data_IF_248007781021
#
_entry.id   IF_248007781021
#
_cell.length_a   1.000
_cell.length_b   1.000
_cell.length_c   1.000
_cell.angle_alpha   90.00
_cell.angle_beta   90.00
_cell.angle_gamma   90.00
#
_symmetry.space_group_name_H-M   'P 1'
#
loop_
_entity.id
_entity.type
_entity.pdbx_description
1 polymer ?
#
# COMPACT_ATOMS: atom_id res chain seq x y z
N UNK A 1 -79.73 -7.16 -47.07
CA UNK A 1 -78.33 -6.64 -47.22
C UNK A 1 -78.01 -6.51 -45.89
N UNK A 2 -78.49 -6.92 -44.87
CA UNK A 2 -77.69 -6.70 -43.41
C UNK A 2 -76.15 -7.54 -43.34
N UNK A 3 -76.55 -9.26 -43.73
CA UNK A 3 -75.44 -10.15 -43.60
C UNK A 3 -74.00 -9.79 -44.04
N UNK A 4 -73.91 -8.81 -44.83
CA UNK A 4 -72.76 -8.29 -45.29
C UNK A 4 -72.04 -7.54 -44.76
N UNK A 5 -72.58 -7.07 -44.34
CA UNK A 5 -72.73 -5.52 -43.41
C UNK A 5 -71.73 -6.29 -42.11
N UNK A 6 -72.19 -7.23 -41.57
CA UNK A 6 -71.95 -7.42 -40.29
C UNK A 6 -70.57 -8.42 -40.81
N UNK A 7 -70.58 -9.48 -41.90
CA UNK A 7 -69.18 -10.51 -42.14
C UNK A 7 -67.74 -9.52 -42.38
N UNK A 8 -68.55 -7.90 -42.51
CA UNK A 8 -67.25 -6.80 -43.48
C UNK A 8 -66.42 -6.52 -42.01
N UNK A 9 -67.58 -6.05 -40.87
CA UNK A 9 -67.37 -5.46 -39.43
C UNK A 9 -66.63 -6.57 -38.66
N UNK A 10 -66.70 -7.71 -38.75
CA UNK A 10 -66.59 -9.24 -38.14
C UNK A 10 -64.95 -9.38 -38.76
N UNK A 11 -64.67 -9.28 -39.53
CA UNK A 11 -63.36 -9.47 -40.53
C UNK A 11 -62.38 -8.14 -40.17
N UNK A 12 -63.14 -7.37 -39.83
CA UNK A 12 -62.17 -6.01 -39.54
C UNK A 12 -61.72 -5.89 -37.89
N UNK A 13 -62.87 -6.65 -37.42
CA UNK A 13 -62.48 -6.62 -35.70
C UNK A 13 -61.54 -7.75 -35.48
N UNK A 14 -61.45 -8.96 -36.10
CA UNK A 14 -60.07 -9.77 -36.11
C UNK A 14 -59.10 -9.79 -36.94
N UNK A 15 -59.16 -8.85 -38.04
CA UNK A 15 -57.56 -8.29 -38.62
C UNK A 15 -56.71 -7.04 -36.99
N UNK A 16 -57.90 -6.38 -36.37
CA UNK A 16 -57.58 -5.53 -35.00
C UNK A 16 -56.85 -5.95 -34.20
N UNK A 17 -57.61 -7.26 -33.77
CA UNK A 17 -57.13 -8.44 -33.21
C UNK A 17 -55.88 -8.75 -33.00
N UNK A 18 -55.39 -9.32 -34.28
CA UNK A 18 -54.16 -9.92 -34.76
C UNK A 18 -52.90 -9.25 -34.66
N UNK A 19 -53.66 -7.58 -34.76
CA UNK A 19 -52.56 -6.70 -35.21
C UNK A 19 -52.02 -6.12 -33.75
N UNK A 20 -53.30 -6.30 -32.63
CA UNK A 20 -52.97 -6.02 -31.00
C UNK A 20 -51.93 -7.12 -30.01
N UNK A 21 -52.03 -8.64 -31.29
CA UNK A 21 -51.16 -9.46 -30.41
C UNK A 21 -49.49 -9.50 -31.09
N UNK A 22 -49.26 -8.51 -31.60
CA UNK A 22 -48.43 -7.90 -32.48
C UNK A 22 -47.18 -6.88 -31.03
N UNK A 23 -48.41 -6.85 -30.87
CA UNK A 23 -47.72 -5.40 -29.74
C UNK A 23 -47.56 -5.43 -28.16
N UNK A 24 -47.19 -6.45 -27.62
CA UNK A 24 -46.86 -6.78 -26.24
C UNK A 24 -45.29 -5.82 -26.18
N UNK A 25 -45.24 -4.77 -26.32
CA UNK A 25 -44.18 -3.75 -26.38
C UNK A 25 -44.25 -3.16 -24.48
N UNK A 26 -43.42 -4.32 -23.70
CA UNK A 26 -42.84 -4.22 -22.68
C UNK A 26 -41.20 -4.88 -22.52
N UNK A 27 -40.42 -3.87 -23.33
CA UNK A 27 -39.13 -4.23 -22.88
C UNK A 27 -38.65 -3.87 -21.69
N UNK A 28 -38.83 -4.58 -21.08
CA UNK A 28 -38.29 -4.92 -19.37
C UNK A 28 -37.28 -4.93 -19.27
N UNK A 29 -36.04 -4.34 -19.96
CA UNK A 29 -34.58 -4.11 -20.19
C UNK A 29 -34.19 -3.03 -18.98
N UNK A 30 -35.02 -3.00 -17.75
CA UNK A 30 -33.86 -2.43 -16.57
C UNK A 30 -32.91 -3.21 -15.63
N UNK A 31 -31.76 -3.85 -16.79
CA UNK A 31 -30.96 -4.42 -16.55
C UNK A 31 -30.17 -4.01 -16.74
N UNK A 32 -29.49 -2.64 -16.81
CA UNK A 32 -28.53 -1.81 -17.18
C UNK A 32 -28.53 -1.42 -15.57
N UNK A 33 -27.63 -2.50 -14.66
CA UNK A 33 -26.70 -2.08 -13.31
C UNK A 33 -25.26 -1.42 -14.00
N UNK A 34 -25.86 -0.42 -13.12
CA UNK A 34 -24.06 0.68 -13.45
C UNK A 34 -23.30 -0.15 -12.58
N UNK A 35 -22.26 -1.09 -13.75
CA UNK A 35 -21.55 -1.47 -13.01
C UNK A 35 -20.10 -0.34 -13.11
N UNK A 36 -20.05 -0.43 -11.70
CA UNK A 36 -19.06 0.91 -10.95
C UNK A 36 -17.81 0.03 -10.74
N UNK A 37 -16.91 -0.01 -11.94
CA UNK A 37 -15.62 0.07 -11.36
C UNK A 37 -15.35 -0.45 -10.12
N UNK A 38 -14.82 -1.09 -9.50
CA UNK A 38 -14.57 -1.06 -8.04
C UNK A 38 -13.04 -1.03 -8.38
N UNK A 39 -12.16 0.23 -8.16
CA UNK A 39 -10.44 0.69 -8.64
C UNK A 39 -10.36 -0.53 -7.43
N UNK A 40 -9.00 -0.94 -8.08
CA UNK A 40 -8.01 -1.86 -7.46
C UNK A 40 -7.03 -1.35 -6.79
N UNK A 41 -7.15 -0.45 -5.17
CA UNK A 41 -6.05 -0.19 -4.68
C UNK A 41 -4.70 -0.67 -4.76
N UNK A 42 -3.99 0.06 -5.35
CA UNK A 42 -2.29 0.19 -5.40
C UNK A 42 -2.36 -0.18 -3.74
N UNK A 43 -1.61 -1.48 -3.17
CA UNK A 43 -1.11 -1.79 -2.19
C UNK A 43 0.33 -2.09 -2.08
N UNK A 44 0.89 -0.58 -0.94
CA UNK A 44 2.51 -0.84 -0.89
C UNK A 44 2.43 -0.54 0.75
N UNK A 45 3.72 -0.90 1.47
CA UNK A 45 4.24 -0.22 2.52
C UNK A 45 4.52 0.83 2.48
N UNK A 46 4.44 2.20 3.15
CA UNK A 46 4.60 3.83 3.16
C UNK A 46 5.83 3.82 3.90
N UNK A 47 5.78 2.90 5.26
CA UNK A 47 7.30 3.26 6.74
C UNK A 47 7.34 1.93 6.57
N UNK A 48 8.41 1.78 7.38
CA UNK A 48 9.36 0.86 7.88
C UNK A 48 10.00 1.14 8.88
N UNK A 49 9.90 0.71 10.11
CA UNK A 49 10.93 0.66 11.45
C UNK A 49 11.10 -0.82 11.79
N UNK A 50 12.74 -0.51 11.84
CA UNK A 50 13.10 -2.23 12.09
C UNK A 50 13.64 -1.51 13.76
N UNK A 51 13.42 -2.61 14.60
CA UNK A 51 14.35 -1.91 15.96
C UNK A 51 15.09 -3.63 16.40
N UNK A 52 16.02 -3.23 17.00
CA UNK A 52 17.04 -4.14 17.68
C UNK A 52 17.79 -4.04 18.59
N UNK A 53 18.59 -5.06 18.89
CA UNK A 53 19.90 -4.57 19.94
C UNK A 53 20.83 -4.11 19.05
N UNK A 54 22.06 -3.10 19.83
CA UNK A 54 23.32 -3.31 19.19
C UNK A 54 24.14 -3.55 20.55
N UNK A 55 25.03 -4.19 20.40
CA UNK A 55 26.16 -4.35 21.38
C UNK A 55 27.31 -3.62 21.18
N UNK A 56 27.95 -3.52 21.91
CA UNK A 56 28.69 -2.16 22.90
C UNK A 56 30.04 -1.87 21.64
N UNK A 57 30.29 -3.25 21.06
CA UNK A 57 31.22 -3.17 20.05
C UNK A 57 31.17 -2.68 18.78
N UNK A 58 29.86 -3.76 18.54
CA UNK A 58 29.00 -2.76 16.58
C UNK A 58 28.66 -1.91 16.77
N UNK A 59 28.32 -0.81 18.52
CA UNK A 59 27.75 0.39 18.19
C UNK A 59 28.99 1.38 18.02
N UNK A 60 30.11 0.98 18.36
CA UNK A 60 31.18 1.88 18.33
C UNK A 60 31.53 1.44 17.02
N UNK A 61 31.96 0.58 16.10
CA UNK A 61 32.56 -0.33 15.01
C UNK A 61 31.53 0.45 13.86
N UNK A 62 29.78 0.44 14.28
CA UNK A 62 28.99 1.14 13.17
C UNK A 62 29.13 2.99 13.31
N UNK A 63 29.32 3.63 14.29
CA UNK A 63 29.83 5.14 14.79
C UNK A 63 31.16 5.66 14.25
N UNK A 64 31.96 4.92 13.83
CA UNK A 64 33.21 4.85 12.94
C UNK A 64 32.64 4.98 11.50
N UNK A 65 32.20 3.67 11.29
CA UNK A 65 31.93 3.57 10.04
C UNK A 65 31.17 4.96 9.44
N UNK A 66 30.04 4.84 9.84
CA UNK A 66 29.67 6.20 9.64
C UNK A 66 29.84 7.56 9.79
N UNK A 67 31.17 7.65 10.63
CA UNK A 67 31.69 8.86 10.63
C UNK A 67 32.81 8.91 8.83
N UNK A 68 33.04 8.17 8.43
CA UNK A 68 34.49 7.95 7.55
C UNK A 68 33.28 8.23 6.04
N UNK A 69 31.97 7.61 6.06
CA UNK A 69 31.54 7.33 4.97
C UNK A 69 30.42 9.10 4.45
N UNK A 70 31.43 9.66 3.84
CA UNK A 70 30.33 11.03 3.51
C UNK A 70 29.00 11.13 2.81
N UNK A 71 28.41 9.90 2.81
CA UNK A 71 27.01 10.07 2.00
C UNK A 71 26.01 10.00 3.43
N UNK A 72 26.96 9.53 4.96
CA UNK A 72 25.83 9.88 5.90
C UNK A 72 25.77 10.77 7.09
N UNK A 73 24.96 11.60 7.23
CA UNK A 73 25.31 12.81 8.15
C UNK A 73 24.93 12.41 9.60
N UNK A 74 25.98 12.11 10.57
CA UNK A 74 25.98 12.08 11.52
C UNK A 74 25.73 13.19 12.80
N UNK A 75 24.93 12.97 13.90
CA UNK A 75 25.29 14.03 14.64
C UNK A 75 24.91 13.17 16.14
N UNK A 76 24.43 14.71 17.18
CA UNK A 76 24.09 13.56 18.56
C UNK A 76 25.42 12.82 19.22
N UNK A 77 26.56 12.54 18.78
CA UNK A 77 27.73 11.58 18.99
C UNK A 77 27.94 11.53 20.17
N UNK A 78 27.20 10.47 20.99
CA UNK A 78 27.90 10.33 22.70
C UNK A 78 28.50 9.47 22.35
N UNK A 79 29.29 8.36 23.75
CA UNK A 79 29.71 6.80 23.57
C UNK A 79 28.30 5.78 23.92
N UNK A 80 27.24 6.59 24.38
CA UNK A 80 26.33 5.25 24.68
C UNK A 80 24.61 6.12 23.33
N UNK A 81 25.19 7.05 22.37
CA UNK A 81 24.05 7.17 21.93
C UNK A 81 24.72 7.80 20.27
N UNK A 82 23.59 7.65 19.42
CA UNK A 82 23.72 8.30 18.19
C UNK A 82 22.92 8.38 17.03
N UNK A 83 22.76 9.42 16.50
CA UNK A 83 21.86 9.41 15.23
C UNK A 83 22.38 9.98 13.53
N UNK A 84 22.01 9.22 12.71
CA UNK A 84 22.45 8.98 11.83
C UNK A 84 21.12 9.47 10.48
N UNK A 85 21.18 10.03 9.75
CA UNK A 85 20.72 9.93 8.53
C UNK A 85 21.69 9.80 6.96
N UNK A 86 21.23 8.41 6.70
CA UNK A 86 22.13 7.90 5.75
C UNK A 86 21.06 7.92 3.97
N UNK A 87 21.58 7.64 2.68
CA UNK A 87 21.24 7.65 1.85
C UNK A 87 20.33 8.77 0.88
N UNK A 88 21.13 9.77 1.53
CA UNK A 88 20.03 10.73 0.78
C UNK A 88 18.86 11.72 1.87
N UNK A 89 19.05 11.17 2.58
CA UNK A 89 18.48 11.66 4.21
C UNK A 89 16.51 10.37 4.28
N UNK A 90 17.23 9.60 3.42
CA UNK A 90 15.67 8.29 2.83
C UNK A 90 15.79 7.52 4.24
N UNK A 91 17.00 7.46 5.07
CA UNK A 91 16.93 6.38 6.70
C UNK A 91 17.74 7.11 7.50
N UNK A 92 16.64 7.15 8.73
CA UNK A 92 16.76 7.76 9.86
C UNK A 92 17.32 6.54 10.83
N UNK A 93 18.62 6.92 11.45
CA UNK A 93 19.70 5.77 12.37
C UNK A 93 19.05 6.06 13.70
N UNK A 94 18.50 5.64 14.44
CA UNK A 94 18.90 6.21 16.21
C UNK A 94 19.32 4.79 16.89
N UNK A 95 20.31 5.23 17.77
CA UNK A 95 21.03 4.25 18.68
C UNK A 95 20.85 4.97 20.28
N UNK A 96 20.33 4.72 21.40
CA UNK A 96 20.66 5.27 22.26
C UNK A 96 20.04 4.14 23.73
N UNK A 97 21.56 3.56 24.43
CA UNK A 97 21.20 2.36 25.19
C UNK A 97 20.57 3.24 26.46
N UNK A 98 21.20 4.51 27.07
CA UNK A 98 20.55 4.90 28.09
C UNK A 98 19.17 4.91 28.36
N UNK A 99 18.66 5.40 27.49
CA UNK A 99 17.13 5.29 27.45
C UNK A 99 16.15 4.14 27.12
N UNK A 100 17.19 2.93 26.28
CA UNK A 100 16.69 2.14 26.11
C UNK A 100 16.53 0.95 27.25
N UNK A 101 17.68 1.04 28.16
CA UNK A 101 18.27 0.42 29.14
C UNK A 101 17.03 0.53 30.18
N UNK A 102 16.68 2.09 30.44
CA UNK A 102 15.16 2.80 31.19
C UNK A 102 14.23 2.64 31.01
N UNK A 103 13.60 1.82 29.98
CA UNK A 103 12.77 1.78 29.42
C UNK A 103 12.27 0.24 29.37
N UNK A 104 13.46 -1.14 29.59
CA UNK A 104 13.05 -1.97 29.06
C UNK A 104 13.18 -2.19 27.53
N UNK A 105 13.93 -1.80 26.64
CA UNK A 105 13.59 -1.92 25.60
C UNK A 105 14.59 -2.06 24.45
N UNK A 106 14.94 -2.52 23.40
CA UNK A 106 15.46 -2.24 22.36
C UNK A 106 15.89 -1.10 21.96
N UNK A 107 17.59 -0.94 21.83
CA UNK A 107 18.20 0.23 22.02
C UNK A 107 19.05 0.74 20.54
N UNK A 108 17.71 0.37 19.49
CA UNK A 108 18.30 0.73 17.82
C UNK A 108 17.08 0.86 17.32
N UNK A 109 16.95 2.01 16.32
CA UNK A 109 16.04 1.95 15.55
C UNK A 109 16.18 2.42 14.29
N UNK A 110 15.50 1.93 13.17
CA UNK A 110 16.19 2.12 11.70
C UNK A 110 14.28 2.52 10.77
N UNK A 111 14.37 3.65 10.58
CA UNK A 111 13.27 4.40 9.49
C UNK A 111 13.56 4.82 8.61
N UNK A 112 12.46 4.47 7.58
CA UNK A 112 12.72 4.34 5.97
C UNK A 112 11.19 4.15 5.98
N UNK A 113 11.35 4.52 4.38
CA UNK A 113 9.89 4.52 3.58
C UNK A 113 10.96 3.58 2.09
N UNK A 114 9.80 2.16 2.12
CA UNK A 114 10.77 0.81 0.97
C UNK A 114 10.29 1.64 -0.13
N UNK A 115 8.75 1.92 -0.58
CA UNK A 115 8.92 3.02 -2.04
C UNK A 115 10.39 3.57 -2.25
N UNK A 116 10.57 4.53 -1.25
CA UNK A 116 11.62 5.56 -1.61
C UNK A 116 13.22 5.22 -2.03
N UNK A 117 12.93 3.62 -1.80
CA UNK A 117 14.59 3.07 -1.54
C UNK A 117 14.63 2.02 -3.37
N UNK A 118 15.77 2.46 -3.48
CA UNK A 118 16.56 1.57 -4.47
C UNK A 118 16.53 -0.01 -4.35
N UNK A 119 16.41 -1.68 -5.06
CA UNK A 119 16.83 -2.45 -4.44
C UNK A 119 18.37 -2.80 -3.73
N UNK A 120 19.24 -1.78 -4.84
CA UNK A 120 20.78 -1.95 -4.12
C UNK A 120 21.13 -0.91 -3.10
N UNK A 121 19.94 -0.36 -2.82
CA UNK A 121 20.03 0.65 -1.34
C UNK A 121 19.40 -0.21 -0.05
N UNK A 122 18.49 -1.09 -0.11
CA UNK A 122 18.00 -2.02 0.38
C UNK A 122 18.95 -2.40 0.52
N UNK A 123 19.50 -3.38 -0.06
CA UNK A 123 20.72 -3.68 0.10
C UNK A 123 22.02 -3.86 0.94
N UNK A 124 22.39 -2.58 0.69
CA UNK A 124 23.43 -1.75 1.24
C UNK A 124 23.19 -1.73 3.06
N UNK A 125 21.56 -1.37 3.21
CA UNK A 125 21.02 -0.88 4.12
C UNK A 125 20.87 -2.23 5.15
N UNK A 126 20.33 -3.31 4.49
CA UNK A 126 20.56 -4.59 5.37
C UNK A 126 22.38 -4.52 5.79
N UNK A 127 23.18 -4.97 5.01
CA UNK A 127 24.50 -5.71 4.76
C UNK A 127 25.27 -4.81 6.31
N UNK A 128 24.98 -3.38 6.12
CA UNK A 128 25.80 -2.16 6.44
C UNK A 128 25.57 -1.77 7.75
N UNK A 129 23.91 -2.41 7.90
CA UNK A 129 23.05 -1.35 9.32
C UNK A 129 22.51 -2.47 9.36
N UNK A 130 21.62 -3.45 9.44
CA UNK A 130 21.03 -4.30 9.67
C UNK A 130 21.37 -5.42 10.34
N UNK A 131 22.25 -6.49 9.52
CA UNK A 131 22.78 -7.25 10.10
C UNK A 131 24.09 -6.94 11.47
N UNK A 132 24.05 -5.87 11.85
CA UNK A 132 24.60 -6.02 12.98
C UNK A 132 23.89 -5.60 14.12
N UNK A 133 22.78 -5.93 14.26
CA UNK A 133 21.82 -5.82 15.26
C UNK A 133 21.68 -7.04 15.52
N UNK A 134 21.56 -7.28 17.00
CA UNK A 134 21.69 -8.56 17.64
C UNK A 134 19.79 -8.57 18.18
N UNK A 135 19.34 -10.35 18.04
CA UNK A 135 18.54 -10.07 18.68
C UNK A 135 18.44 -10.66 20.36
N UNK A 136 18.27 -10.50 21.00
CA UNK A 136 18.65 -10.96 22.47
C UNK A 136 18.78 -12.96 22.47
N UNK A 137 19.46 -12.96 22.61
CA UNK A 137 20.15 -14.35 22.48
C UNK A 137 20.40 -15.32 24.07
#
# INVERSE_FOLDING_TARGET
MIKKAEEIQAKQSLENENLNFSKTGYSNSRLNRHTMYTPEPKLSFDAMTIVGNLNKNNAHKLSEFMSVEPQIRLWDILQTKFKAKALQEKVYIEYDKVKADTWDRRNMRVEFNPNKLTHEEMLWLKQNIIDYMEDDS
#
